data_IF_536994546775
#
_entry.id   IF_536994546775
#
_cell.length_a   1.000
_cell.length_b   1.000
_cell.length_c   1.000
_cell.angle_alpha   90.00
_cell.angle_beta   90.00
_cell.angle_gamma   90.00
#
_symmetry.space_group_name_H-M   'P 1'
#
loop_
_entity.id
_entity.type
_entity.pdbx_description
1 polymer ?
#
# COMPACT_ATOMS: atom_id res chain seq x y z
N UNK A 1 5.11 -10.92 -0.95
CA UNK A 1 5.38 -9.87 -2.44
C UNK A 1 6.90 -9.39 -1.89
N UNK A 2 7.95 -9.63 -3.07
CA UNK A 2 9.01 -8.33 -3.50
C UNK A 2 9.47 -7.37 -3.96
N UNK A 3 9.28 -6.17 -3.15
CA UNK A 3 9.54 -4.97 -3.41
C UNK A 3 10.98 -4.59 -4.21
N UNK A 4 11.16 -5.06 -5.42
CA UNK A 4 12.18 -5.18 -6.73
C UNK A 4 12.64 -3.22 -6.93
N UNK A 5 13.26 -3.22 -6.98
CA UNK A 5 13.72 -1.21 -8.12
C UNK A 5 12.48 -1.48 -8.85
N UNK A 6 12.53 -2.07 -9.82
CA UNK A 6 11.20 -2.48 -11.21
C UNK A 6 9.94 -2.05 -10.10
N UNK A 7 9.68 -2.77 -9.09
CA UNK A 7 8.26 -2.35 -8.67
C UNK A 7 8.26 -0.75 -8.32
N UNK A 8 8.95 -0.79 -7.42
CA UNK A 8 8.81 0.68 -7.08
C UNK A 8 9.02 2.42 -7.96
N UNK A 9 9.39 1.69 -9.37
CA UNK A 9 9.39 2.50 -10.41
C UNK A 9 8.01 2.50 -10.70
N UNK A 10 7.29 1.13 -10.83
CA UNK A 10 6.28 0.86 -11.31
C UNK A 10 4.96 1.67 -10.18
N UNK A 11 5.23 2.20 -8.49
CA UNK A 11 4.78 2.72 -8.29
C UNK A 11 4.83 3.96 -8.26
N UNK A 12 5.62 4.72 -8.80
CA UNK A 12 6.01 6.06 -8.41
C UNK A 12 5.26 6.36 -10.16
N UNK A 13 5.21 6.01 -11.06
CA UNK A 13 4.44 6.16 -12.81
C UNK A 13 3.21 6.07 -12.28
N UNK A 14 2.33 5.01 -11.17
CA UNK A 14 0.68 4.74 -11.05
C UNK A 14 1.02 6.01 -10.12
N UNK A 15 1.69 6.52 -9.27
CA UNK A 15 1.55 8.30 -8.14
C UNK A 15 1.08 9.07 -9.41
N UNK A 16 2.20 8.83 -9.99
CA UNK A 16 2.57 10.45 -11.05
C UNK A 16 0.75 10.27 -11.89
N UNK A 17 0.08 8.71 -12.57
CA UNK A 17 -1.16 8.98 -12.95
C UNK A 17 -2.19 9.35 -12.16
N UNK A 18 -2.24 8.85 -10.70
CA UNK A 18 -3.83 8.74 -10.30
C UNK A 18 -3.41 10.44 -9.34
N UNK A 19 -1.89 10.93 -9.14
CA UNK A 19 -1.81 11.83 -8.33
C UNK A 19 -2.04 11.65 -6.47
N UNK A 20 -1.83 10.32 -6.24
CA UNK A 20 -2.28 9.95 -5.01
C UNK A 20 -1.10 8.57 -4.69
N UNK A 21 0.27 8.79 -3.60
CA UNK A 21 0.99 7.80 -3.38
C UNK A 21 0.16 6.40 -2.26
N UNK A 22 -0.49 7.11 -1.86
CA UNK A 22 -1.36 5.87 -1.15
C UNK A 22 -2.03 4.58 -1.82
N UNK A 23 -3.03 5.48 -2.44
CA UNK A 23 -3.69 4.57 -4.06
C UNK A 23 -2.91 3.83 -5.16
N UNK A 24 -2.05 4.32 -5.37
CA UNK A 24 -0.83 3.50 -6.27
C UNK A 24 -0.16 2.65 -5.27
N UNK A 25 0.49 2.73 -4.05
CA UNK A 25 1.06 1.89 -3.32
C UNK A 25 -0.16 0.73 -3.10
N UNK A 26 -1.16 0.60 -2.78
CA UNK A 26 -2.08 -0.10 -2.68
C UNK A 26 -2.43 -1.13 -3.82
N UNK A 27 -2.34 -0.30 -5.47
CA UNK A 27 -2.51 -0.90 -6.26
C UNK A 27 -1.11 -1.65 -6.84
N UNK A 28 -0.40 -1.18 -6.23
CA UNK A 28 1.67 -1.60 -6.94
C UNK A 28 2.08 -3.00 -6.03
N UNK A 29 1.63 -2.72 -4.20
CA UNK A 29 2.11 -3.10 -3.71
C UNK A 29 0.72 -4.22 -2.78
N UNK A 30 0.00 -3.46 -1.70
CA UNK A 30 -0.69 -3.97 -1.07
C UNK A 30 -1.77 -4.79 -1.57
N UNK A 31 -2.15 -4.56 -2.48
CA UNK A 31 -3.51 -5.48 -3.22
C UNK A 31 -2.60 -7.15 -3.51
N UNK A 32 -0.86 -7.28 -3.90
CA UNK A 32 -0.92 -8.24 -4.02
C UNK A 32 0.20 -9.20 -2.57
N UNK A 33 -0.36 -8.86 -1.56
CA UNK A 33 -0.14 -9.61 -0.94
C UNK A 33 -0.69 -10.44 -0.23
N UNK A 34 -0.47 -11.37 0.31
CA UNK A 34 -1.68 -12.65 1.17
C UNK A 34 -2.10 -11.43 2.50
N UNK A 35 -3.54 -11.54 2.60
CA UNK A 35 -4.31 -11.28 3.76
C UNK A 35 -3.95 -10.72 5.28
N UNK A 36 -2.77 -11.83 5.50
CA UNK A 36 -1.99 -12.12 6.57
C UNK A 36 -0.63 -11.02 6.69
N UNK A 37 -0.21 -10.63 5.24
CA UNK A 37 0.68 -9.66 5.10
C UNK A 37 0.49 -7.93 5.25
N UNK A 38 -0.97 -8.25 5.05
CA UNK A 38 -1.37 -6.43 4.51
C UNK A 38 -1.41 -5.73 5.50
N UNK A 39 -1.36 -5.95 6.81
CA UNK A 39 -1.42 -5.37 8.48
C UNK A 39 0.18 -5.08 8.16
N UNK A 40 1.14 -5.60 8.09
CA UNK A 40 2.29 -5.43 7.92
C UNK A 40 2.90 -4.27 7.17
N UNK A 41 2.28 -4.56 5.83
CA UNK A 41 2.57 -3.79 4.48
C UNK A 41 2.00 -2.47 5.01
N UNK A 42 0.59 -2.33 5.48
CA UNK A 42 0.14 -0.82 5.57
C UNK A 42 0.58 -0.28 6.70
N UNK A 43 1.57 -1.32 7.76
CA UNK A 43 1.98 -0.01 8.58
C UNK A 43 3.51 0.37 8.53
N UNK A 44 4.12 -0.37 7.42
CA UNK A 44 5.32 0.22 6.89
C UNK A 44 4.92 1.26 5.72
N UNK A 45 4.00 1.18 5.50
CA UNK A 45 3.56 2.53 4.88
C UNK A 45 3.39 3.50 5.69
N UNK A 46 2.43 3.16 6.59
CA UNK A 46 2.36 4.54 7.78
C UNK A 46 3.93 5.16 8.36
N UNK A 47 4.43 3.70 8.70
CA UNK A 47 6.17 4.67 9.44
C UNK A 47 6.73 5.27 8.49
N UNK A 48 6.96 4.87 6.89
CA UNK A 48 7.04 5.80 6.26
C UNK A 48 6.59 6.70 5.53
N UNK A 49 5.93 7.18 5.73
CA UNK A 49 4.66 8.11 4.96
C UNK A 49 4.26 8.93 6.26
N UNK A 50 3.94 8.74 7.05
CA UNK A 50 3.10 8.94 8.20
C UNK A 50 1.31 9.42 8.33
N UNK A 51 1.59 8.39 6.70
CA UNK A 51 -0.34 8.38 6.37
C UNK A 51 -0.65 7.15 6.39
N UNK A 52 -1.86 6.91 7.04
CA UNK A 52 -2.72 5.21 7.33
C UNK A 52 -3.26 5.45 6.15
N UNK A 53 -3.45 3.73 5.33
CA UNK A 53 -4.19 3.38 4.02
C UNK A 53 -5.96 3.07 4.54
N UNK A 54 -6.37 3.42 3.61
CA UNK A 54 -7.74 3.21 3.92
C UNK A 54 -7.94 1.92 4.22
N UNK A 55 -8.15 0.70 3.24
CA UNK A 55 -7.90 -0.96 3.03
C UNK A 55 -7.15 -1.23 4.51
N UNK A 56 -6.31 -0.78 5.33
CA UNK A 56 -5.71 -1.53 6.76
C UNK A 56 -6.92 -0.99 7.83
N UNK A 57 -7.56 -0.98 7.60
CA UNK A 57 -9.07 -0.12 8.32
C UNK A 57 -9.87 -1.61 8.45
N UNK A 58 -10.45 -1.67 7.14
CA UNK A 58 -11.23 -2.81 6.45
C UNK A 58 -11.68 -4.24 7.32
N UNK A 59 -11.06 -4.69 8.75
CA UNK A 59 -11.24 -5.47 9.44
C UNK A 59 -11.77 -5.08 10.86
N UNK A 60 -11.61 -3.98 11.05
CA UNK A 60 -12.28 -3.35 12.53
C UNK A 60 -13.58 -2.76 12.85
N UNK A 61 -14.49 -2.67 11.31
CA UNK A 61 -15.72 -2.52 10.96
C UNK A 61 -16.76 -3.72 10.72
N UNK A 62 -16.54 -4.14 11.46
CA UNK A 62 -17.32 -5.68 11.82
C UNK A 62 -17.56 -6.05 13.70
N UNK A 63 -18.52 -4.79 14.12
CA UNK A 63 -18.49 -4.57 15.35
C UNK A 63 -19.84 -3.43 15.70
#
# INVERSE_FOLDING_TARGET
IVMSPRTVIMWAENAKIFNDYGFAFRLTFLNKCDETERSIVAEYYQRCMGEELPESASRLVLG
#
